data_IF_531560058837
#
_entry.id   IF_531560058837
#
_cell.length_a   1.000
_cell.length_b   1.000
_cell.length_c   1.000
_cell.angle_alpha   90.00
_cell.angle_beta   90.00
_cell.angle_gamma   90.00
#
_symmetry.space_group_name_H-M   'P 1'
#
loop_
_entity.id
_entity.type
_entity.pdbx_description
1 polymer ?
2 non-polymer ?
#
# COMPACT_ATOMS: atom_id res chain seq x y z
N UNK A 1 -13.20 -27.95 3.21
CA UNK A 1 -12.44 -28.81 2.32
C UNK A 1 -11.08 -28.21 2.00
N UNK A 2 -10.83 -27.99 0.71
CA UNK A 2 -9.57 -27.42 0.25
C UNK A 2 -9.66 -25.89 0.33
N UNK A 3 -9.62 -25.39 1.55
CA UNK A 3 -9.68 -23.96 1.83
C UNK A 3 -8.32 -23.36 2.13
N UNK A 4 -7.42 -24.14 2.74
CA UNK A 4 -6.05 -23.69 2.94
C UNK A 4 -5.38 -23.34 1.63
N UNK A 5 -5.73 -24.05 0.55
CA UNK A 5 -5.23 -23.70 -0.77
C UNK A 5 -5.69 -22.31 -1.19
N UNK A 6 -6.95 -21.97 -0.89
CA UNK A 6 -7.48 -20.65 -1.21
C UNK A 6 -6.77 -19.57 -0.39
N UNK A 7 -6.54 -19.86 0.90
CA UNK A 7 -5.79 -18.92 1.73
C UNK A 7 -4.38 -18.70 1.17
N UNK A 8 -3.73 -19.78 0.75
CA UNK A 8 -2.40 -19.68 0.15
C UNK A 8 -2.44 -18.84 -1.13
N UNK A 9 -3.45 -19.06 -1.97
CA UNK A 9 -3.55 -18.31 -3.22
C UNK A 9 -3.70 -16.82 -2.94
N UNK A 10 -4.57 -16.46 -2.01
CA UNK A 10 -4.79 -15.04 -1.71
C UNK A 10 -3.53 -14.42 -1.10
N UNK A 11 -2.88 -15.16 -0.19
CA UNK A 11 -1.64 -14.66 0.40
C UNK A 11 -0.59 -14.39 -0.66
N UNK A 12 -0.39 -15.34 -1.58
CA UNK A 12 0.60 -15.18 -2.63
C UNK A 12 0.25 -14.02 -3.54
N UNK A 13 -1.03 -13.87 -3.90
CA UNK A 13 -1.43 -12.77 -4.76
C UNK A 13 -1.13 -11.42 -4.12
N UNK A 14 -1.50 -11.26 -2.84
CA UNK A 14 -1.24 -9.98 -2.17
C UNK A 14 0.26 -9.72 -2.06
N UNK A 15 1.04 -10.74 -1.69
CA UNK A 15 2.48 -10.56 -1.55
C UNK A 15 3.12 -10.16 -2.86
N UNK A 16 2.77 -10.85 -3.95
CA UNK A 16 3.36 -10.52 -5.25
C UNK A 16 2.94 -9.14 -5.72
N UNK A 17 1.68 -8.76 -5.49
CA UNK A 17 1.23 -7.44 -5.90
C UNK A 17 1.99 -6.35 -5.16
N UNK A 18 2.17 -6.50 -3.84
CA UNK A 18 2.90 -5.48 -3.09
C UNK A 18 4.38 -5.47 -3.47
N UNK A 19 4.96 -6.64 -3.75
CA UNK A 19 6.34 -6.69 -4.20
C UNK A 19 6.53 -5.93 -5.50
N UNK A 20 5.62 -6.15 -6.46
CA UNK A 20 5.70 -5.42 -7.72
C UNK A 20 5.48 -3.93 -7.52
N UNK A 21 4.61 -3.56 -6.58
CA UNK A 21 4.39 -2.15 -6.29
C UNK A 21 5.65 -1.49 -5.76
N UNK A 22 6.36 -2.16 -4.85
CA UNK A 22 7.46 -1.50 -4.15
C UNK A 22 8.84 -1.73 -4.76
N UNK A 23 8.98 -2.64 -5.72
CA UNK A 23 10.27 -2.83 -6.37
C UNK A 23 10.63 -1.61 -7.22
N UNK A 24 9.61 -0.93 -7.76
CA UNK A 24 9.83 0.16 -8.70
C UNK A 24 10.59 1.31 -8.05
N UNK A 25 10.44 1.47 -6.73
CA UNK A 25 10.85 2.72 -6.08
C UNK A 25 12.34 3.02 -6.23
N UNK A 26 13.27 2.10 -5.94
CA UNK A 26 14.69 2.47 -6.05
C UNK A 26 15.20 2.61 -7.47
N UNK A 27 14.52 2.03 -8.45
CA UNK A 27 15.11 1.82 -9.77
C UNK A 27 14.59 2.82 -10.80
N UNK A 28 13.27 3.06 -10.86
CA UNK A 28 12.71 3.90 -11.92
C UNK A 28 13.19 5.35 -11.83
N UNK A 29 13.11 6.04 -10.68
CA UNK A 29 13.58 7.43 -10.66
C UNK A 29 15.05 7.58 -11.04
N UNK A 30 15.91 6.69 -10.57
CA UNK A 30 17.31 6.75 -10.93
C UNK A 30 17.51 6.51 -12.41
N UNK A 31 16.75 5.58 -12.99
CA UNK A 31 16.86 5.29 -14.42
C UNK A 31 16.45 6.50 -15.25
N UNK A 32 15.34 7.14 -14.89
CA UNK A 32 14.91 8.34 -15.62
C UNK A 32 15.92 9.47 -15.46
N UNK A 33 16.48 9.62 -14.25
CA UNK A 33 17.52 10.62 -14.03
C UNK A 33 18.72 10.37 -14.92
N UNK A 34 19.16 9.12 -15.01
CA UNK A 34 20.31 8.78 -15.84
C UNK A 34 20.03 9.03 -17.32
N UNK A 35 18.81 8.72 -17.76
CA UNK A 35 18.46 8.98 -19.16
C UNK A 35 18.48 10.48 -19.46
N UNK A 36 17.80 11.27 -18.62
CA UNK A 36 17.64 12.69 -18.95
C UNK A 36 18.95 13.44 -18.80
N UNK A 37 19.65 13.27 -17.67
CA UNK A 37 20.81 14.10 -17.39
C UNK A 37 22.05 13.65 -18.16
N UNK A 38 22.18 12.36 -18.43
CA UNK A 38 23.34 11.84 -19.14
C UNK A 38 22.95 11.31 -20.51
N UNK A 105 17.94 23.26 -10.14
CA UNK A 105 17.89 23.06 -11.58
C UNK A 105 16.48 22.70 -12.03
N UNK A 106 16.08 23.22 -13.19
CA UNK A 106 14.80 22.84 -13.77
C UNK A 106 14.78 21.37 -14.14
N UNK A 107 15.92 20.83 -14.57
CA UNK A 107 16.07 19.41 -14.79
C UNK A 107 16.18 18.71 -13.43
N UNK A 108 15.63 17.49 -13.38
CA UNK A 108 15.38 16.68 -12.19
C UNK A 108 14.25 17.28 -11.37
N UNK A 109 13.88 18.53 -11.64
CA UNK A 109 12.69 19.10 -11.02
C UNK A 109 11.46 18.75 -11.85
N UNK A 110 11.55 18.94 -13.16
CA UNK A 110 10.53 18.37 -14.05
C UNK A 110 10.47 16.86 -13.88
N UNK A 111 11.61 16.22 -13.62
CA UNK A 111 11.60 14.79 -13.37
C UNK A 111 10.85 14.44 -12.09
N UNK A 112 11.03 15.22 -11.03
CA UNK A 112 10.25 14.98 -9.81
C UNK A 112 8.76 15.16 -10.06
N UNK A 113 8.40 16.23 -10.78
CA UNK A 113 6.98 16.49 -11.03
C UNK A 113 6.36 15.48 -12.00
N UNK A 114 7.17 14.79 -12.80
CA UNK A 114 6.64 13.74 -13.67
C UNK A 114 6.60 12.37 -12.99
N UNK A 115 7.60 12.04 -12.18
CA UNK A 115 7.56 10.77 -11.46
C UNK A 115 6.47 10.81 -10.40
N UNK A 116 6.11 12.00 -9.90
CA UNK A 116 4.96 12.07 -9.02
C UNK A 116 3.69 11.56 -9.68
N UNK A 117 3.43 12.02 -10.91
CA UNK A 117 2.27 11.55 -11.64
C UNK A 117 2.40 10.08 -12.00
N UNK A 118 3.60 9.65 -12.36
CA UNK A 118 3.81 8.24 -12.70
C UNK A 118 3.51 7.34 -11.50
N UNK A 119 3.84 7.80 -10.29
CA UNK A 119 3.57 6.99 -9.11
C UNK A 119 2.10 7.08 -8.68
N UNK A 120 1.44 8.21 -8.96
CA UNK A 120 0.04 8.34 -8.59
C UNK A 120 -0.90 7.67 -9.58
N UNK A 121 -0.41 7.31 -10.77
CA UNK A 121 -1.27 6.73 -11.79
C UNK A 121 -1.91 5.43 -11.32
N UNK A 122 -1.15 4.57 -10.65
CA UNK A 122 -1.69 3.28 -10.21
C UNK A 122 -2.85 3.48 -9.23
N UNK A 123 -2.65 4.37 -8.25
CA UNK A 123 -3.70 4.60 -7.27
C UNK A 123 -4.93 5.22 -7.91
N UNK A 124 -4.75 6.15 -8.85
CA UNK A 124 -5.90 6.74 -9.53
C UNK A 124 -6.69 5.69 -10.31
N UNK A 125 -5.98 4.83 -11.06
CA UNK A 125 -6.66 3.81 -11.84
C UNK A 125 -7.37 2.83 -10.92
N UNK A 126 -6.75 2.46 -9.81
CA UNK A 126 -7.38 1.56 -8.86
C UNK A 126 -8.65 2.16 -8.28
N UNK A 127 -8.59 3.45 -7.92
CA UNK A 127 -9.78 4.12 -7.40
C UNK A 127 -10.90 4.13 -8.42
N UNK A 128 -10.59 4.39 -9.68
CA UNK A 128 -11.63 4.45 -10.70
C UNK A 128 -12.21 3.07 -10.96
N UNK A 129 -11.37 2.03 -10.99
CA UNK A 129 -11.84 0.73 -11.44
C UNK A 129 -12.36 -0.13 -10.30
N UNK A 130 -12.20 0.32 -9.05
CA UNK A 130 -12.64 -0.49 -7.92
C UNK A 130 -14.13 -0.84 -7.93
N UNK A 131 -15.04 0.11 -8.17
CA UNK A 131 -16.47 -0.26 -8.14
C UNK A 131 -16.88 -1.32 -9.15
N UNK A 132 -16.25 -1.35 -10.32
CA UNK A 132 -16.72 -2.22 -11.40
C UNK A 132 -16.43 -3.69 -11.11
N UNK A 133 -15.31 -3.97 -10.45
CA UNK A 133 -14.90 -5.35 -10.23
C UNK A 133 -15.87 -6.06 -9.29
N UNK A 134 -16.39 -5.34 -8.29
CA UNK A 134 -17.38 -5.95 -7.41
C UNK A 134 -18.63 -6.38 -8.14
N UNK A 135 -19.16 -5.51 -9.00
CA UNK A 135 -20.31 -5.88 -9.82
C UNK A 135 -19.99 -7.06 -10.72
N UNK A 136 -18.80 -7.05 -11.34
CA UNK A 136 -18.43 -8.13 -12.25
C UNK A 136 -18.35 -9.46 -11.52
N UNK A 137 -17.75 -9.49 -10.34
CA UNK A 137 -17.64 -10.75 -9.61
C UNK A 137 -18.98 -11.17 -9.02
N UNK A 138 -19.86 -10.21 -8.76
CA UNK A 138 -21.22 -10.55 -8.36
C UNK A 138 -21.93 -11.28 -9.49
N UNK A 139 -21.79 -10.78 -10.72
CA UNK A 139 -22.52 -11.38 -11.83
C UNK A 139 -21.89 -12.71 -12.27
N UNK A 140 -20.55 -12.80 -12.28
CA UNK A 140 -19.88 -13.92 -12.93
C UNK A 140 -19.16 -14.85 -11.96
N UNK A 141 -18.83 -14.41 -10.76
CA UNK A 141 -18.15 -15.30 -9.83
C UNK A 141 -16.69 -14.95 -9.67
N UNK A 142 -16.13 -15.29 -8.52
CA UNK A 142 -14.75 -14.91 -8.18
C UNK A 142 -13.67 -15.45 -9.11
N UNK A 143 -13.66 -16.72 -9.52
CA UNK A 143 -12.46 -17.27 -10.17
C UNK A 143 -11.98 -16.52 -11.41
N UNK A 144 -12.90 -16.05 -12.26
CA UNK A 144 -12.48 -15.34 -13.47
C UNK A 144 -11.74 -14.05 -13.13
N UNK A 145 -12.26 -13.16 -12.27
CA UNK A 145 -11.44 -12.01 -11.85
C UNK A 145 -10.15 -12.40 -11.16
N UNK A 146 -10.16 -13.47 -10.35
CA UNK A 146 -8.94 -13.86 -9.65
C UNK A 146 -7.85 -14.23 -10.65
N UNK A 147 -8.21 -14.97 -11.70
CA UNK A 147 -7.22 -15.36 -12.70
C UNK A 147 -6.82 -14.17 -13.58
N UNK A 148 -7.79 -13.31 -13.91
CA UNK A 148 -7.49 -12.14 -14.73
C UNK A 148 -6.50 -11.23 -14.01
N UNK A 149 -6.55 -11.20 -12.68
CA UNK A 149 -5.57 -10.42 -11.94
C UNK A 149 -4.14 -10.88 -12.22
N UNK A 150 -3.91 -12.19 -12.17
CA UNK A 150 -2.57 -12.69 -12.46
C UNK A 150 -2.18 -12.43 -13.91
N UNK A 151 -3.13 -12.60 -14.83
CA UNK A 151 -2.81 -12.36 -16.25
C UNK A 151 -2.38 -10.91 -16.47
N UNK A 152 -3.14 -9.96 -15.94
CA UNK A 152 -2.80 -8.55 -16.09
C UNK A 152 -1.50 -8.20 -15.36
N UNK A 153 -1.24 -8.79 -14.19
CA UNK A 153 0.02 -8.54 -13.51
C UNK A 153 1.20 -9.04 -14.33
N UNK A 154 1.05 -10.20 -14.97
CA UNK A 154 2.12 -10.70 -15.85
C UNK A 154 2.38 -9.74 -17.01
N UNK A 155 1.31 -9.27 -17.64
CA UNK A 155 1.49 -8.33 -18.76
C UNK A 155 2.20 -7.07 -18.30
N UNK A 156 1.77 -6.52 -17.15
CA UNK A 156 2.39 -5.30 -16.65
C UNK A 156 3.86 -5.52 -16.30
N UNK A 157 4.18 -6.67 -15.71
CA UNK A 157 5.57 -6.94 -15.36
C UNK A 157 6.46 -7.05 -16.59
N UNK A 158 5.99 -7.75 -17.62
CA UNK A 158 6.80 -7.86 -18.85
C UNK A 158 6.97 -6.49 -19.50
N UNK A 159 5.92 -5.67 -19.50
CA UNK A 159 6.04 -4.30 -20.08
C UNK A 159 7.15 -3.52 -19.36
N UNK A 160 7.17 -3.50 -18.03
CA UNK A 160 8.17 -2.70 -17.27
C UNK A 160 9.58 -3.18 -17.63
N UNK A 161 9.76 -4.49 -17.73
CA UNK A 161 11.11 -5.05 -18.01
C UNK A 161 11.55 -4.66 -19.42
N UNK A 162 10.65 -4.68 -20.40
CA UNK A 162 11.14 -4.40 -21.75
C UNK A 162 10.71 -3.04 -22.30
N UNK A 163 10.54 -2.03 -21.45
CA UNK A 163 10.20 -0.68 -21.90
C UNK A 163 11.24 0.31 -21.40
N UNK A 164 11.57 1.29 -22.24
CA UNK A 164 12.53 2.33 -21.88
C UNK A 164 11.92 3.73 -21.85
N UNK A 165 10.84 3.98 -22.59
CA UNK A 165 10.25 5.30 -22.62
C UNK A 165 9.39 5.55 -21.38
N UNK A 166 8.96 6.81 -21.22
CA UNK A 166 8.12 7.17 -20.08
C UNK A 166 6.69 6.67 -20.24
N UNK A 167 6.15 6.79 -21.46
CA UNK A 167 4.74 6.48 -21.68
C UNK A 167 4.46 5.01 -21.42
N UNK A 168 5.36 4.12 -21.83
CA UNK A 168 5.13 2.69 -21.61
C UNK A 168 5.22 2.34 -20.13
N UNK A 169 6.09 3.03 -19.39
CA UNK A 169 6.09 2.85 -17.93
C UNK A 169 4.76 3.28 -17.34
N UNK A 170 4.20 4.40 -17.83
CA UNK A 170 2.90 4.84 -17.35
C UNK A 170 1.81 3.81 -17.64
N UNK A 171 1.84 3.23 -18.85
CA UNK A 171 0.84 2.22 -19.22
C UNK A 171 0.99 0.97 -18.34
N UNK A 172 2.23 0.56 -18.09
CA UNK A 172 2.45 -0.61 -17.23
C UNK A 172 1.93 -0.36 -15.82
N UNK A 173 2.19 0.82 -15.27
CA UNK A 173 1.66 1.14 -13.94
C UNK A 173 0.13 1.16 -13.94
N UNK A 174 -0.47 1.72 -15.00
CA UNK A 174 -1.93 1.74 -15.08
C UNK A 174 -2.51 0.33 -15.11
N UNK A 175 -1.91 -0.56 -15.91
CA UNK A 175 -2.39 -1.94 -15.94
C UNK A 175 -2.22 -2.62 -14.59
N UNK A 176 -1.10 -2.38 -13.93
CA UNK A 176 -0.91 -2.92 -12.59
C UNK A 176 -2.00 -2.43 -11.64
N UNK A 177 -2.51 -1.21 -11.86
CA UNK A 177 -3.60 -0.73 -11.05
C UNK A 177 -4.84 -1.60 -11.14
N UNK A 178 -5.25 -1.93 -12.38
CA UNK A 178 -6.42 -2.79 -12.56
C UNK A 178 -6.16 -4.16 -11.98
N UNK A 179 -4.98 -4.72 -12.22
CA UNK A 179 -4.66 -6.02 -11.68
C UNK A 179 -4.73 -6.06 -10.16
N UNK A 180 -4.14 -5.05 -9.51
CA UNK A 180 -4.16 -4.99 -8.06
C UNK A 180 -5.58 -4.87 -7.53
N UNK A 181 -6.39 -4.01 -8.14
CA UNK A 181 -7.76 -3.85 -7.66
C UNK A 181 -8.56 -5.13 -7.80
N UNK A 182 -8.49 -5.75 -8.98
CA UNK A 182 -9.20 -7.01 -9.22
C UNK A 182 -8.80 -8.07 -8.20
N UNK A 183 -7.49 -8.25 -8.00
CA UNK A 183 -7.05 -9.27 -7.04
C UNK A 183 -7.51 -8.94 -5.63
N UNK A 184 -7.34 -7.69 -5.20
CA UNK A 184 -7.67 -7.32 -3.82
C UNK A 184 -9.15 -7.50 -3.54
N UNK A 185 -10.01 -7.26 -4.53
CA UNK A 185 -11.44 -7.45 -4.31
C UNK A 185 -11.81 -8.93 -4.35
N UNK A 186 -11.43 -9.63 -5.42
CA UNK A 186 -11.93 -10.99 -5.62
C UNK A 186 -11.33 -11.97 -4.63
N UNK A 187 -10.03 -11.86 -4.33
CA UNK A 187 -9.42 -12.78 -3.37
C UNK A 187 -10.02 -12.63 -1.99
N UNK A 188 -10.24 -11.39 -1.55
CA UNK A 188 -10.86 -11.15 -0.25
C UNK A 188 -12.29 -11.69 -0.24
N UNK A 189 -13.03 -11.49 -1.32
CA UNK A 189 -14.37 -12.03 -1.39
C UNK A 189 -14.40 -13.55 -1.26
N UNK A 190 -13.54 -14.23 -2.02
CA UNK A 190 -13.47 -15.68 -1.91
C UNK A 190 -13.07 -16.13 -0.51
N UNK A 191 -12.07 -15.48 0.08
CA UNK A 191 -11.58 -15.90 1.38
C UNK A 191 -12.63 -15.68 2.47
N UNK A 192 -13.41 -14.61 2.35
CA UNK A 192 -14.51 -14.39 3.29
C UNK A 192 -15.62 -15.40 3.10
N UNK A 193 -15.93 -15.73 1.85
CA UNK A 193 -17.02 -16.66 1.58
C UNK A 193 -16.70 -18.08 2.03
N UNK A 194 -15.44 -18.50 1.88
CA UNK A 194 -15.11 -19.90 2.09
C UNK A 194 -15.14 -20.27 3.58
N UNK A 195 -14.88 -19.30 4.46
CA UNK A 195 -14.76 -19.62 5.87
C UNK A 195 -16.13 -19.56 6.56
N UNK A 196 -16.32 -20.44 7.55
CA UNK A 196 -17.62 -20.62 8.18
C UNK A 196 -17.76 -19.85 9.50
N UNK A 197 -16.72 -19.84 10.32
CA UNK A 197 -16.80 -19.22 11.65
C UNK A 197 -16.34 -17.77 11.57
N UNK A 198 -17.11 -16.89 12.21
CA UNK A 198 -16.74 -15.47 12.25
C UNK A 198 -15.47 -15.25 13.06
N UNK A 199 -15.35 -15.94 14.20
CA UNK A 199 -14.13 -15.82 15.00
C UNK A 199 -12.94 -16.40 14.27
N UNK A 200 -13.12 -17.53 13.60
CA UNK A 200 -12.06 -18.06 12.74
C UNK A 200 -11.76 -17.10 11.59
N UNK A 201 -12.78 -16.39 11.12
CA UNK A 201 -12.58 -15.39 10.07
C UNK A 201 -11.68 -14.25 10.56
N UNK A 202 -11.67 -14.01 11.87
CA UNK A 202 -10.83 -12.94 12.38
C UNK A 202 -9.35 -13.19 12.19
N UNK A 203 -8.91 -14.43 12.45
CA UNK A 203 -7.49 -14.74 12.32
C UNK A 203 -7.05 -14.76 10.87
N UNK A 204 -7.88 -15.27 9.97
CA UNK A 204 -7.46 -15.48 8.59
C UNK A 204 -7.26 -14.17 7.87
N UNK A 205 -8.01 -13.12 8.23
CA UNK A 205 -7.76 -11.81 7.65
C UNK A 205 -6.39 -11.28 8.05
N UNK A 206 -5.99 -11.49 9.30
CA UNK A 206 -4.69 -11.04 9.74
C UNK A 206 -3.55 -11.68 8.96
N UNK A 207 -3.72 -12.95 8.61
CA UNK A 207 -2.72 -13.64 7.80
C UNK A 207 -2.68 -13.07 6.38
N UNK A 208 -3.86 -12.76 5.84
CA UNK A 208 -3.92 -12.17 4.50
C UNK A 208 -3.22 -10.81 4.45
N UNK A 209 -3.51 -9.94 5.42
CA UNK A 209 -2.83 -8.65 5.47
C UNK A 209 -1.36 -8.82 5.82
N UNK A 210 -1.01 -9.90 6.53
CA UNK A 210 0.39 -10.16 6.84
C UNK A 210 1.22 -10.33 5.58
N UNK A 211 0.64 -10.92 4.54
CA UNK A 211 1.33 -11.03 3.27
C UNK A 211 1.60 -9.68 2.64
N UNK A 212 0.66 -8.74 2.79
CA UNK A 212 0.84 -7.40 2.25
C UNK A 212 2.01 -6.70 2.91
N UNK A 213 2.13 -6.82 4.23
CA UNK A 213 3.22 -6.17 4.94
C UNK A 213 4.56 -6.85 4.64
N UNK A 214 4.56 -8.17 4.49
CA UNK A 214 5.80 -8.88 4.19
C UNK A 214 6.25 -8.62 2.75
N UNK A 215 5.30 -8.43 1.84
CA UNK A 215 5.66 -8.18 0.45
C UNK A 215 6.39 -6.86 0.26
N UNK A 216 5.96 -5.83 0.99
CA UNK A 216 6.62 -4.53 0.92
C UNK A 216 7.93 -4.50 1.69
N UNK A 217 8.25 -5.57 2.40
CA UNK A 217 9.50 -5.65 3.16
C UNK A 217 10.69 -6.04 2.29
N UNK A 218 10.59 -7.17 1.59
CA UNK A 218 11.73 -7.65 0.81
C UNK A 218 11.81 -6.93 -0.53
N UNK A 219 10.83 -6.09 -0.84
CA UNK A 219 10.76 -5.42 -2.12
C UNK A 219 11.94 -4.52 -2.43
N UNK A 220 12.06 -3.41 -1.70
CA UNK A 220 13.11 -2.42 -2.00
C UNK A 220 14.52 -3.02 -1.98
N UNK A 221 14.88 -3.83 -0.99
CA UNK A 221 16.27 -4.36 -1.01
C UNK A 221 16.51 -5.33 -2.15
N UNK A 222 15.55 -6.21 -2.45
CA UNK A 222 15.73 -7.16 -3.54
C UNK A 222 15.84 -6.45 -4.88
N UNK A 223 14.99 -5.45 -5.11
CA UNK A 223 15.03 -4.74 -6.38
C UNK A 223 16.28 -3.91 -6.56
N UNK A 224 16.70 -3.21 -5.51
CA UNK A 224 17.80 -2.25 -5.64
C UNK A 224 19.14 -2.96 -5.81
N UNK A 225 19.43 -3.95 -4.98
CA UNK A 225 20.72 -4.63 -5.05
C UNK A 225 20.85 -5.42 -6.34
N UNK A 226 19.76 -6.07 -6.77
CA UNK A 226 19.80 -6.84 -8.02
C UNK A 226 19.97 -5.93 -9.23
N UNK A 227 19.34 -4.75 -9.20
CA UNK A 227 19.43 -3.83 -10.33
C UNK A 227 20.85 -3.29 -10.49
N UNK A 228 21.49 -2.94 -9.39
CA UNK A 228 22.77 -2.25 -9.47
C UNK A 228 23.88 -3.19 -9.94
N UNK A 229 23.78 -4.47 -9.62
CA UNK A 229 24.82 -5.44 -9.98
C UNK A 229 24.62 -6.06 -11.36
N UNK A 230 23.37 -6.35 -11.75
CA UNK A 230 23.08 -7.08 -12.98
C UNK A 230 22.54 -6.16 -14.07
N UNK A 231 21.41 -5.53 -13.81
CA UNK A 231 20.82 -4.64 -14.79
C UNK A 231 19.39 -4.29 -14.45
N UNK A 232 18.73 -3.64 -15.42
CA UNK A 232 17.35 -3.19 -15.24
C UNK A 232 16.33 -4.28 -15.48
N UNK A 233 16.74 -5.47 -15.95
CA UNK A 233 15.80 -6.49 -16.36
C UNK A 233 15.69 -7.68 -15.41
N UNK A 234 16.73 -7.95 -14.60
CA UNK A 234 16.70 -9.16 -13.79
C UNK A 234 15.57 -9.19 -12.76
N UNK A 235 15.36 -8.16 -11.92
CA UNK A 235 14.29 -8.27 -10.92
C UNK A 235 12.90 -8.40 -11.55
N UNK A 236 12.65 -7.69 -12.64
CA UNK A 236 11.34 -7.78 -13.28
C UNK A 236 11.13 -9.15 -13.91
N UNK A 237 12.19 -9.74 -14.45
CA UNK A 237 12.09 -11.11 -14.96
C UNK A 237 11.81 -12.10 -13.83
N UNK A 238 12.43 -11.90 -12.67
CA UNK A 238 12.17 -12.77 -11.53
C UNK A 238 10.71 -12.65 -11.09
N UNK A 239 10.20 -11.42 -11.02
CA UNK A 239 8.79 -11.21 -10.69
C UNK A 239 7.88 -11.87 -11.72
N UNK A 240 8.23 -11.79 -13.01
CA UNK A 240 7.45 -12.44 -14.04
C UNK A 240 7.41 -13.94 -13.84
N UNK A 241 8.56 -14.54 -13.53
CA UNK A 241 8.61 -15.99 -13.30
C UNK A 241 7.74 -16.39 -12.11
N UNK A 242 7.84 -15.65 -11.01
CA UNK A 242 7.05 -15.98 -9.83
C UNK A 242 5.56 -15.82 -10.10
N UNK A 243 5.16 -14.75 -10.79
CA UNK A 243 3.76 -14.53 -11.11
C UNK A 243 3.24 -15.64 -12.02
N UNK A 244 4.05 -16.04 -13.00
CA UNK A 244 3.64 -17.12 -13.90
C UNK A 244 3.47 -18.43 -13.14
N UNK A 245 4.37 -18.73 -12.21
CA UNK A 245 4.24 -19.94 -11.42
C UNK A 245 2.97 -19.92 -10.58
N UNK A 246 2.69 -18.78 -9.94
CA UNK A 246 1.47 -18.67 -9.13
C UNK A 246 0.22 -18.81 -10.00
N UNK A 247 0.22 -18.21 -11.18
CA UNK A 247 -0.91 -18.34 -12.08
C UNK A 247 -1.12 -19.76 -12.56
N UNK A 248 -0.01 -20.46 -12.83
CA UNK A 248 -0.12 -21.88 -13.20
C UNK A 248 -0.74 -22.68 -12.07
N UNK A 249 -0.31 -22.44 -10.83
CA UNK A 249 -0.92 -23.11 -9.69
C UNK A 249 -2.42 -22.81 -9.64
N UNK A 250 -2.77 -21.53 -9.77
CA UNK A 250 -4.18 -21.14 -9.67
C UNK A 250 -5.03 -21.82 -10.74
N UNK A 251 -4.52 -21.88 -11.98
CA UNK A 251 -5.31 -22.43 -13.08
C UNK A 251 -5.30 -23.95 -13.12
N UNK A 252 -4.33 -24.61 -12.49
CA UNK A 252 -4.23 -26.06 -12.60
C UNK A 252 -4.68 -26.80 -11.35
N UNK A 253 -4.21 -26.40 -10.17
CA UNK A 253 -4.42 -27.25 -8.99
C UNK A 253 -5.91 -27.29 -8.61
N UNK A 254 -6.63 -26.18 -8.79
CA UNK A 254 -8.03 -26.13 -8.41
C UNK A 254 -8.85 -25.49 -9.53
N UNK A 255 -9.76 -26.26 -10.11
CA UNK A 255 -10.87 -25.73 -10.88
C UNK A 255 -12.12 -26.57 -10.61
N UNK A 256 -12.48 -26.81 -9.33
CA UNK A 256 -13.57 -27.74 -9.05
C UNK A 256 -14.95 -27.13 -9.30
N UNK A 257 -15.14 -25.89 -8.84
CA UNK A 257 -16.44 -25.23 -8.94
C UNK A 257 -16.22 -23.73 -8.93
N UNK A 258 -17.23 -23.01 -9.38
CA UNK A 258 -17.18 -21.55 -9.51
C UNK A 258 -18.04 -20.94 -8.42
N UNK A 259 -17.40 -20.34 -7.42
CA UNK A 259 -18.05 -19.88 -6.20
C UNK A 259 -18.49 -18.43 -6.41
N UNK A 260 -19.76 -18.16 -6.15
CA UNK A 260 -20.43 -16.87 -6.27
C UNK A 260 -20.42 -16.14 -4.93
N UNK A 261 -20.28 -14.82 -4.93
CA UNK A 261 -20.31 -14.07 -3.66
C UNK A 261 -21.66 -14.18 -2.97
N UNK A 262 -21.64 -13.95 -1.66
CA UNK A 262 -22.86 -14.00 -0.87
C UNK A 262 -23.80 -12.87 -1.25
N UNK A 263 -25.11 -13.15 -1.17
CA UNK A 263 -26.13 -12.17 -1.50
C UNK A 263 -26.38 -11.18 -0.37
N UNK A 264 -25.78 -11.40 0.81
CA UNK A 264 -25.92 -10.48 1.93
C UNK A 264 -25.09 -9.24 1.63
N UNK A 265 -25.75 -8.21 1.09
CA UNK A 265 -25.10 -6.95 0.76
C UNK A 265 -25.50 -5.91 1.78
N UNK A 266 -24.51 -5.28 2.42
CA UNK A 266 -24.76 -4.28 3.44
C UNK A 266 -25.09 -2.93 2.84
N UNK A 267 -24.93 -1.90 3.67
CA UNK A 267 -25.17 -0.55 3.21
C UNK A 267 -24.15 -0.16 2.13
N UNK A 268 -24.55 0.61 1.13
CA UNK A 268 -23.59 1.02 0.10
C UNK A 268 -22.50 1.91 0.67
N UNK A 269 -21.34 1.88 0.02
CA UNK A 269 -20.18 2.60 0.52
C UNK A 269 -20.42 4.10 0.60
N UNK A 270 -21.39 4.63 -0.15
CA UNK A 270 -21.67 6.07 -0.10
C UNK A 270 -22.20 6.47 1.27
N UNK A 271 -23.33 5.89 1.70
CA UNK A 271 -23.87 6.23 3.00
C UNK A 271 -22.94 5.82 4.13
N UNK A 272 -22.16 4.76 3.94
CA UNK A 272 -21.16 4.38 4.94
C UNK A 272 -20.11 5.46 5.09
N UNK A 273 -19.63 6.01 3.97
CA UNK A 273 -18.68 7.11 4.03
C UNK A 273 -19.32 8.41 4.54
N UNK A 274 -20.64 8.52 4.45
CA UNK A 274 -21.33 9.70 4.95
C UNK A 274 -21.35 9.77 6.48
N UNK A 275 -20.94 8.71 7.16
CA UNK A 275 -20.90 8.70 8.62
C UNK A 275 -19.72 9.52 9.10
N UNK A 276 -19.93 10.54 9.95
CA UNK A 276 -18.80 11.37 10.40
C UNK A 276 -17.70 10.61 11.12
N UNK A 277 -18.04 9.61 11.92
CA UNK A 277 -17.00 8.86 12.65
C UNK A 277 -16.19 8.00 11.68
N UNK A 278 -16.87 7.34 10.75
CA UNK A 278 -16.19 6.61 9.70
C UNK A 278 -15.29 7.54 8.92
N UNK A 279 -15.76 8.77 8.66
CA UNK A 279 -14.95 9.76 7.95
C UNK A 279 -13.71 10.13 8.73
N UNK A 280 -13.83 10.28 10.06
CA UNK A 280 -12.67 10.62 10.87
C UNK A 280 -11.63 9.51 10.81
N UNK A 281 -12.08 8.25 10.96
CA UNK A 281 -11.15 7.14 10.90
C UNK A 281 -10.48 7.04 9.53
N UNK A 282 -11.26 7.23 8.46
CA UNK A 282 -10.72 7.16 7.11
C UNK A 282 -9.70 8.27 6.87
N UNK A 283 -9.99 9.48 7.36
CA UNK A 283 -9.03 10.57 7.21
C UNK A 283 -7.74 10.31 7.97
N UNK A 284 -7.85 9.76 9.17
CA UNK A 284 -6.65 9.42 9.93
C UNK A 284 -5.79 8.42 9.17
N UNK A 285 -6.40 7.35 8.67
CA UNK A 285 -5.65 6.34 7.93
C UNK A 285 -5.04 6.96 6.66
N UNK A 286 -5.82 7.79 5.97
CA UNK A 286 -5.35 8.38 4.72
C UNK A 286 -4.14 9.27 4.95
N UNK A 287 -4.17 10.12 5.99
CA UNK A 287 -3.01 10.97 6.26
C UNK A 287 -1.80 10.15 6.69
N UNK A 288 -2.01 9.14 7.55
CA UNK A 288 -0.90 8.33 8.03
C UNK A 288 -0.21 7.61 6.88
N UNK A 289 -0.98 7.12 5.90
CA UNK A 289 -0.36 6.50 4.73
C UNK A 289 0.18 7.51 3.74
N UNK A 290 -0.44 8.68 3.63
CA UNK A 290 0.03 9.70 2.71
C UNK A 290 1.41 10.20 3.09
N UNK A 291 1.73 10.20 4.37
CA UNK A 291 3.10 10.50 4.79
C UNK A 291 4.15 9.68 4.05
N UNK A 292 4.10 8.35 4.21
CA UNK A 292 5.08 7.50 3.56
C UNK A 292 4.87 7.47 2.05
N UNK A 293 3.64 7.70 1.58
CA UNK A 293 3.41 7.75 0.14
C UNK A 293 4.14 8.92 -0.50
N UNK A 294 4.21 10.05 0.21
CA UNK A 294 5.00 11.18 -0.26
C UNK A 294 6.50 10.95 -0.06
N UNK A 295 6.87 10.23 1.00
CA UNK A 295 8.28 9.90 1.21
C UNK A 295 8.83 9.02 0.09
N UNK A 296 8.03 8.08 -0.40
CA UNK A 296 8.54 7.03 -1.27
C UNK A 296 9.15 7.51 -2.58
N UNK A 297 8.53 8.38 -3.38
CA UNK A 297 9.10 8.72 -4.69
C UNK A 297 10.03 9.93 -4.72
N UNK A 298 10.38 10.49 -3.56
CA UNK A 298 11.27 11.65 -3.50
C UNK A 298 12.52 11.42 -2.67
N UNK A 299 12.52 10.47 -1.75
CA UNK A 299 13.69 10.21 -0.92
C UNK A 299 14.89 9.74 -1.75
N UNK A 300 14.73 8.83 -2.72
CA UNK A 300 15.89 8.46 -3.56
C UNK A 300 16.55 9.65 -4.23
N UNK A 301 15.76 10.59 -4.77
CA UNK A 301 16.33 11.74 -5.45
C UNK A 301 17.07 12.64 -4.48
N UNK A 302 16.48 12.90 -3.31
CA UNK A 302 17.14 13.72 -2.30
C UNK A 302 18.45 13.08 -1.84
N UNK A 303 18.43 11.77 -1.61
CA UNK A 303 19.63 11.06 -1.20
C UNK A 303 20.71 11.15 -2.28
N UNK A 304 20.33 10.95 -3.54
CA UNK A 304 21.31 11.00 -4.62
C UNK A 304 21.90 12.39 -4.80
N UNK A 305 21.08 13.43 -4.64
CA UNK A 305 21.56 14.79 -4.84
C UNK A 305 22.39 15.30 -3.66
N UNK A 306 22.10 14.85 -2.44
CA UNK A 306 22.79 15.37 -1.27
C UNK A 306 23.93 14.47 -0.80
N UNK A 307 23.64 13.21 -0.51
CA UNK A 307 24.63 12.32 0.07
C UNK A 307 25.43 11.55 -0.96
N UNK A 308 25.20 11.78 -2.24
CA UNK A 308 25.88 11.10 -3.36
C UNK A 308 26.06 9.61 -3.07
N UNK A 309 24.94 8.97 -2.76
CA UNK A 309 24.91 7.55 -2.41
C UNK A 309 24.86 6.68 -3.65
N UNK A 310 25.39 5.46 -3.53
CA UNK A 310 25.37 4.50 -4.63
C UNK A 310 23.96 3.99 -4.88
N UNK A 311 23.80 3.10 -5.86
CA UNK A 311 22.47 2.64 -6.25
C UNK A 311 21.94 1.51 -5.36
N UNK A 312 22.79 0.87 -4.56
CA UNK A 312 22.32 -0.23 -3.74
C UNK A 312 21.78 0.21 -2.39
N UNK A 313 22.02 1.46 -1.99
CA UNK A 313 21.56 1.95 -0.69
C UNK A 313 20.16 2.54 -0.74
N UNK A 314 19.58 2.71 -1.92
CA UNK A 314 18.24 3.29 -2.06
C UNK A 314 17.15 2.34 -1.61
N UNK A 315 17.46 1.07 -1.35
CA UNK A 315 16.50 0.15 -0.78
C UNK A 315 16.78 -0.10 0.69
N UNK A 316 18.06 -0.09 1.05
CA UNK A 316 18.44 -0.17 2.45
C UNK A 316 17.93 1.04 3.21
N UNK A 317 17.72 2.16 2.51
CA UNK A 317 17.10 3.31 3.15
C UNK A 317 15.68 3.00 3.61
N UNK A 318 14.92 2.27 2.79
CA UNK A 318 13.52 1.97 3.08
C UNK A 318 13.33 0.71 3.90
N UNK A 319 14.36 -0.11 4.05
CA UNK A 319 14.23 -1.34 4.83
C UNK A 319 13.78 -1.12 6.28
N UNK A 320 14.39 -0.20 7.06
CA UNK A 320 13.96 -0.06 8.45
C UNK A 320 12.50 0.32 8.60
N UNK A 321 11.96 1.10 7.67
CA UNK A 321 10.54 1.47 7.76
C UNK A 321 9.65 0.24 7.69
N UNK A 322 9.94 -0.67 6.76
CA UNK A 322 9.14 -1.89 6.63
C UNK A 322 9.30 -2.79 7.86
N UNK A 323 10.53 -2.92 8.36
CA UNK A 323 10.74 -3.75 9.54
C UNK A 323 9.97 -3.20 10.73
N UNK A 324 10.02 -1.88 10.92
CA UNK A 324 9.27 -1.25 12.00
C UNK A 324 7.77 -1.39 11.81
N UNK A 325 7.29 -1.32 10.56
CA UNK A 325 5.87 -1.54 10.30
C UNK A 325 5.44 -2.93 10.76
N UNK A 326 6.23 -3.95 10.41
CA UNK A 326 5.92 -5.31 10.85
C UNK A 326 5.88 -5.40 12.38
N UNK A 327 6.93 -4.91 13.04
CA UNK A 327 7.01 -5.04 14.49
C UNK A 327 5.87 -4.29 15.17
N UNK A 328 5.60 -3.05 14.73
CA UNK A 328 4.56 -2.27 15.36
C UNK A 328 3.19 -2.87 15.17
N UNK A 329 2.89 -3.34 13.96
CA UNK A 329 1.61 -4.00 13.73
C UNK A 329 1.45 -5.21 14.64
N UNK A 330 2.49 -6.06 14.70
CA UNK A 330 2.36 -7.28 15.48
C UNK A 330 2.17 -6.99 16.97
N UNK A 331 2.95 -6.05 17.53
CA UNK A 331 2.84 -5.79 18.96
C UNK A 331 1.53 -5.09 19.30
N UNK A 332 1.14 -4.10 18.49
CA UNK A 332 -0.03 -3.33 18.89
C UNK A 332 -1.34 -3.99 18.50
N UNK A 333 -1.34 -4.98 17.60
CA UNK A 333 -2.54 -5.78 17.44
C UNK A 333 -2.95 -6.54 18.70
N UNK A 334 -2.05 -6.66 19.67
CA UNK A 334 -2.38 -7.19 20.97
C UNK A 334 -2.44 -6.10 22.04
N UNK A 335 -1.60 -5.07 21.95
CA UNK A 335 -1.58 -4.04 22.99
C UNK A 335 -2.65 -2.97 22.82
N UNK A 336 -3.38 -2.95 21.69
CA UNK A 336 -4.28 -1.83 21.42
C UNK A 336 -5.45 -1.78 22.41
N UNK A 337 -6.13 -2.91 22.61
CA UNK A 337 -7.31 -2.88 23.47
C UNK A 337 -6.96 -2.74 24.93
N UNK A 338 -5.72 -2.99 25.32
CA UNK A 338 -5.26 -2.75 26.68
C UNK A 338 -4.79 -1.32 26.89
N UNK A 339 -4.26 -0.68 25.85
CA UNK A 339 -3.90 0.72 25.94
C UNK A 339 -5.05 1.68 25.60
N UNK A 340 -6.14 1.17 25.02
CA UNK A 340 -7.18 2.03 24.52
C UNK A 340 -6.94 2.38 23.06
N UNK A 341 -7.87 2.00 22.18
CA UNK A 341 -7.63 2.13 20.74
C UNK A 341 -7.45 3.59 20.33
N UNK A 342 -8.29 4.49 20.86
CA UNK A 342 -8.14 5.90 20.51
C UNK A 342 -6.81 6.45 21.01
N UNK A 343 -6.39 6.03 22.21
CA UNK A 343 -5.09 6.46 22.73
C UNK A 343 -3.96 5.98 21.84
N UNK A 344 -4.03 4.72 21.40
CA UNK A 344 -2.99 4.19 20.52
C UNK A 344 -2.94 4.94 19.20
N UNK A 345 -4.11 5.23 18.61
CA UNK A 345 -4.13 5.96 17.35
C UNK A 345 -3.58 7.39 17.52
N UNK A 346 -3.94 8.05 18.62
CA UNK A 346 -3.44 9.41 18.87
C UNK A 346 -1.93 9.41 19.00
N UNK A 347 -1.39 8.47 19.80
CA UNK A 347 0.06 8.42 19.96
C UNK A 347 0.74 8.08 18.65
N UNK A 348 0.14 7.20 17.84
CA UNK A 348 0.73 6.88 16.55
C UNK A 348 0.80 8.07 15.63
N UNK A 349 -0.28 8.85 15.56
CA UNK A 349 -0.27 10.04 14.71
C UNK A 349 0.78 11.04 15.17
N UNK A 350 0.87 11.27 16.49
CA UNK A 350 1.87 12.23 16.99
C UNK A 350 3.27 11.73 16.66
N UNK A 351 3.54 10.44 16.86
CA UNK A 351 4.87 9.91 16.62
C UNK A 351 5.24 9.99 15.15
N UNK A 352 4.31 9.66 14.25
CA UNK A 352 4.65 9.72 12.83
C UNK A 352 4.88 11.17 12.40
N UNK A 353 4.13 12.11 12.99
CA UNK A 353 4.38 13.51 12.70
C UNK A 353 5.78 13.94 13.10
N UNK A 354 6.20 13.55 14.31
CA UNK A 354 7.51 13.96 14.79
C UNK A 354 8.62 13.30 13.98
N UNK A 355 8.47 12.02 13.63
CA UNK A 355 9.49 11.34 12.84
C UNK A 355 9.61 11.96 11.44
N UNK A 356 8.47 12.29 10.82
CA UNK A 356 8.52 12.93 9.51
C UNK A 356 9.18 14.30 9.62
N UNK A 357 8.92 15.02 10.72
CA UNK A 357 9.61 16.29 10.93
C UNK A 357 11.12 16.08 11.05
N UNK A 358 11.53 15.00 11.71
CA UNK A 358 12.96 14.78 11.96
C UNK A 358 13.71 14.23 10.75
N UNK A 359 13.02 13.65 9.76
CA UNK A 359 13.71 13.05 8.62
C UNK A 359 14.70 13.99 7.94
N UNK A 360 14.33 15.22 7.55
CA UNK A 360 15.24 16.03 6.72
C UNK A 360 16.50 16.50 7.43
N UNK A 361 16.71 16.15 8.70
CA UNK A 361 17.87 16.61 9.45
C UNK A 361 19.07 15.69 9.34
N UNK A 362 18.99 14.66 8.50
CA UNK A 362 20.05 13.67 8.40
C UNK A 362 21.01 14.03 7.27
N UNK A 363 22.28 13.65 7.43
CA UNK A 363 23.29 13.80 6.40
C UNK A 363 23.82 12.48 5.86
N UNK A 364 23.80 11.43 6.68
CA UNK A 364 24.20 10.09 6.28
C UNK A 364 23.03 9.13 6.46
N UNK A 365 23.20 7.91 5.95
CA UNK A 365 22.18 6.88 6.14
C UNK A 365 22.00 6.58 7.62
N UNK A 366 23.10 6.61 8.38
CA UNK A 366 23.02 6.41 9.82
C UNK A 366 22.12 7.42 10.49
N UNK A 367 21.96 8.60 9.88
CA UNK A 367 20.97 9.56 10.34
C UNK A 367 19.57 9.34 9.83
N UNK A 368 19.41 8.45 8.84
CA UNK A 368 18.09 8.06 8.36
C UNK A 368 17.60 6.76 8.97
N UNK A 369 18.44 6.07 9.74
CA UNK A 369 18.03 4.80 10.34
C UNK A 369 16.87 5.00 11.31
N UNK A 370 16.95 6.01 12.17
CA UNK A 370 15.98 6.19 13.25
C UNK A 370 14.63 6.77 12.80
N UNK A 371 14.60 7.88 12.05
CA UNK A 371 13.30 8.43 11.66
C UNK A 371 12.46 7.48 10.82
N UNK A 372 13.07 6.67 9.95
CA UNK A 372 12.32 5.66 9.21
C UNK A 372 11.73 4.63 10.17
N UNK A 373 12.50 4.24 11.18
CA UNK A 373 12.00 3.36 12.23
C UNK A 373 10.75 3.94 12.87
N UNK A 374 10.81 5.21 13.25
CA UNK A 374 9.65 5.85 13.87
C UNK A 374 8.45 5.90 12.94
N UNK A 375 8.69 6.22 11.67
CA UNK A 375 7.59 6.31 10.70
C UNK A 375 6.90 4.96 10.56
N UNK A 376 7.68 3.90 10.37
CA UNK A 376 7.09 2.58 10.22
C UNK A 376 6.32 2.14 11.45
N UNK A 377 6.91 2.36 12.63
CA UNK A 377 6.25 1.95 13.87
C UNK A 377 4.93 2.69 14.05
N UNK A 378 4.91 4.00 13.80
CA UNK A 378 3.70 4.77 14.01
C UNK A 378 2.62 4.42 12.99
N UNK A 379 3.02 4.16 11.74
CA UNK A 379 2.02 3.78 10.74
C UNK A 379 1.39 2.43 11.10
N UNK A 380 2.21 1.49 11.56
CA UNK A 380 1.66 0.23 12.03
C UNK A 380 0.69 0.41 13.19
N UNK A 381 1.07 1.26 14.15
CA UNK A 381 0.18 1.56 15.28
C UNK A 381 -1.16 2.09 14.80
N UNK A 382 -1.13 3.07 13.89
CA UNK A 382 -2.35 3.72 13.44
C UNK A 382 -3.26 2.73 12.71
N UNK A 383 -2.68 1.93 11.80
CA UNK A 383 -3.49 0.98 11.05
C UNK A 383 -4.13 -0.05 11.97
N UNK A 384 -3.32 -0.63 12.88
CA UNK A 384 -3.83 -1.65 13.80
C UNK A 384 -4.90 -1.08 14.72
N UNK A 385 -4.77 0.18 15.13
CA UNK A 385 -5.76 0.78 15.99
C UNK A 385 -7.03 1.17 15.24
N UNK A 386 -6.93 1.49 13.95
CA UNK A 386 -8.07 2.01 13.21
C UNK A 386 -8.90 0.94 12.52
N UNK A 387 -8.36 -0.27 12.28
CA UNK A 387 -9.19 -1.29 11.64
C UNK A 387 -10.37 -1.69 12.52
N UNK A 388 -10.18 -2.20 13.74
CA UNK A 388 -11.34 -2.66 14.53
C UNK A 388 -12.29 -1.53 14.90
N UNK A 389 -11.82 -0.30 15.04
CA UNK A 389 -12.71 0.82 15.31
C UNK A 389 -13.68 1.02 14.15
N UNK A 390 -13.15 0.95 12.93
CA UNK A 390 -14.01 1.01 11.75
C UNK A 390 -15.03 -0.10 11.76
N UNK A 391 -14.58 -1.33 12.06
CA UNK A 391 -15.51 -2.45 12.11
C UNK A 391 -16.61 -2.25 13.14
N UNK A 392 -16.25 -1.79 14.33
CA UNK A 392 -17.23 -1.60 15.40
C UNK A 392 -18.22 -0.50 15.04
N UNK A 393 -17.74 0.60 14.47
CA UNK A 393 -18.65 1.68 14.08
C UNK A 393 -19.62 1.21 13.00
N UNK A 394 -19.14 0.48 12.00
CA UNK A 394 -20.01 -0.02 10.95
C UNK A 394 -21.04 -0.98 11.53
N UNK A 395 -20.61 -1.87 12.43
CA UNK A 395 -21.54 -2.82 13.02
C UNK A 395 -22.60 -2.14 13.86
N UNK A 396 -22.23 -1.08 14.59
CA UNK A 396 -23.20 -0.41 15.44
C UNK A 396 -24.17 0.45 14.64
N UNK A 397 -23.65 1.46 13.93
CA UNK A 397 -24.54 2.45 13.32
C UNK A 397 -25.26 1.95 12.09
N UNK A 398 -24.83 0.84 11.49
CA UNK A 398 -25.45 0.34 10.27
C UNK A 398 -25.45 -1.18 10.31
N UNK A 399 -25.78 -1.81 9.18
CA UNK A 399 -25.66 -3.24 9.01
C UNK A 399 -24.28 -3.55 8.47
N UNK A 400 -23.75 -4.72 8.82
CA UNK A 400 -22.34 -5.01 8.61
C UNK A 400 -22.16 -6.29 7.81
N UNK A 401 -21.21 -6.24 6.87
CA UNK A 401 -20.67 -7.41 6.20
C UNK A 401 -19.14 -7.35 6.35
N UNK A 402 -18.50 -8.50 6.23
CA UNK A 402 -17.06 -8.54 6.46
C UNK A 402 -16.27 -7.76 5.41
N UNK A 403 -16.84 -7.56 4.22
CA UNK A 403 -16.15 -6.83 3.18
C UNK A 403 -16.23 -5.31 3.28
N UNK A 404 -17.15 -4.78 4.08
CA UNK A 404 -17.30 -3.32 4.17
C UNK A 404 -16.08 -2.67 4.79
N UNK A 405 -15.52 -3.28 5.84
CA UNK A 405 -14.34 -2.72 6.49
C UNK A 405 -13.17 -2.67 5.52
N UNK A 406 -12.96 -3.74 4.78
CA UNK A 406 -11.85 -3.76 3.82
C UNK A 406 -12.09 -2.81 2.66
N UNK A 407 -13.35 -2.63 2.25
CA UNK A 407 -13.65 -1.64 1.22
C UNK A 407 -13.33 -0.23 1.68
N UNK A 408 -13.70 0.10 2.93
CA UNK A 408 -13.39 1.42 3.48
C UNK A 408 -11.89 1.61 3.56
N UNK A 409 -11.18 0.59 4.05
CA UNK A 409 -9.72 0.67 4.17
C UNK A 409 -9.06 0.85 2.80
N UNK A 410 -9.55 0.12 1.80
CA UNK A 410 -8.98 0.24 0.45
C UNK A 410 -9.23 1.62 -0.12
N UNK A 411 -10.43 2.18 0.10
CA UNK A 411 -10.69 3.54 -0.36
C UNK A 411 -9.74 4.52 0.29
N UNK A 412 -9.53 4.39 1.60
CA UNK A 412 -8.62 5.29 2.30
C UNK A 412 -7.19 5.16 1.78
N UNK A 413 -6.72 3.92 1.62
CA UNK A 413 -5.35 3.70 1.13
C UNK A 413 -5.16 4.28 -0.26
N UNK A 414 -6.12 4.00 -1.15
CA UNK A 414 -5.97 4.47 -2.56
C UNK A 414 -5.98 5.99 -2.60
N UNK A 415 -6.81 6.65 -1.78
CA UNK A 415 -6.83 8.13 -1.72
C UNK A 415 -5.47 8.64 -1.20
N UNK A 416 -4.92 8.00 -0.17
CA UNK A 416 -3.66 8.47 0.41
C UNK A 416 -2.51 8.31 -0.56
N UNK A 417 -2.55 7.25 -1.37
CA UNK A 417 -1.50 7.02 -2.36
C UNK A 417 -1.78 7.70 -3.69
N UNK A 418 -2.97 8.25 -3.90
CA UNK A 418 -3.25 9.04 -5.09
C UNK A 418 -3.03 10.53 -4.89
N UNK A 419 -3.29 11.05 -3.68
CA UNK A 419 -3.05 12.46 -3.41
C UNK A 419 -1.64 12.74 -2.91
N UNK A 420 -0.91 11.72 -2.45
CA UNK A 420 0.41 11.94 -1.93
C UNK A 420 1.45 12.34 -2.96
N UNK A 421 1.81 11.41 -3.85
CA UNK A 421 2.98 11.66 -4.73
C UNK A 421 2.87 12.89 -5.61
N UNK A 422 1.71 13.15 -6.21
CA UNK A 422 1.60 14.27 -7.15
C UNK A 422 1.79 15.60 -6.45
N UNK A 423 1.02 15.83 -5.38
CA UNK A 423 1.15 17.07 -4.62
C UNK A 423 2.53 17.18 -3.98
N UNK A 424 3.08 16.06 -3.52
CA UNK A 424 4.42 16.10 -2.94
C UNK A 424 5.47 16.53 -3.94
N UNK A 425 5.40 15.98 -5.15
CA UNK A 425 6.34 16.40 -6.19
C UNK A 425 6.17 17.87 -6.56
N UNK A 426 4.93 18.32 -6.68
CA UNK A 426 4.69 19.72 -7.03
C UNK A 426 5.25 20.65 -5.95
N UNK A 427 4.99 20.33 -4.68
CA UNK A 427 5.47 21.17 -3.59
C UNK A 427 6.99 21.13 -3.49
N UNK A 428 7.59 19.95 -3.68
CA UNK A 428 9.04 19.84 -3.63
C UNK A 428 9.69 20.65 -4.74
N UNK A 429 9.11 20.63 -5.94
CA UNK A 429 9.62 21.48 -7.02
C UNK A 429 9.45 22.95 -6.67
N UNK A 430 8.32 23.32 -6.07
CA UNK A 430 8.06 24.74 -5.81
C UNK A 430 8.98 25.31 -4.74
N UNK A 431 9.12 24.61 -3.61
CA UNK A 431 9.86 25.17 -2.49
C UNK A 431 10.96 24.25 -1.96
N UNK A 432 10.88 22.93 -2.13
CA UNK A 432 11.90 22.03 -1.64
C UNK A 432 11.33 20.85 -0.89
N UNK A 433 12.22 19.95 -0.53
CA UNK A 433 11.90 18.71 0.17
C UNK A 433 11.69 18.91 1.68
N UNK A 434 12.61 19.61 2.37
CA UNK A 434 12.40 19.80 3.82
C UNK A 434 11.10 20.51 4.17
N UNK A 435 10.70 21.49 3.35
CA UNK A 435 9.46 22.20 3.65
C UNK A 435 8.25 21.29 3.44
N UNK A 436 8.31 20.41 2.44
CA UNK A 436 7.23 19.44 2.25
C UNK A 436 7.13 18.52 3.46
N UNK A 437 8.26 18.03 3.96
CA UNK A 437 8.23 17.14 5.12
C UNK A 437 7.73 17.86 6.36
N UNK A 438 8.14 19.11 6.55
CA UNK A 438 7.62 19.90 7.67
C UNK A 438 6.11 20.09 7.56
N UNK A 439 5.62 20.36 6.36
CA UNK A 439 4.19 20.58 6.17
C UNK A 439 3.40 19.33 6.52
N UNK A 440 3.84 18.17 6.01
CA UNK A 440 3.08 16.95 6.28
C UNK A 440 3.18 16.56 7.76
N UNK A 441 4.34 16.79 8.38
CA UNK A 441 4.46 16.51 9.81
C UNK A 441 3.53 17.38 10.64
N UNK A 442 3.44 18.67 10.31
CA UNK A 442 2.57 19.57 11.05
C UNK A 442 1.11 19.19 10.84
N UNK A 443 0.76 18.77 9.62
CA UNK A 443 -0.61 18.31 9.36
C UNK A 443 -0.94 17.10 10.22
N UNK A 444 -0.02 16.15 10.31
CA UNK A 444 -0.23 14.97 11.15
C UNK A 444 -0.42 15.38 12.61
N UNK A 445 0.43 16.29 13.11
CA UNK A 445 0.34 16.71 14.49
C UNK A 445 -1.00 17.39 14.77
N UNK A 446 -1.46 18.25 13.85
CA UNK A 446 -2.73 18.92 14.04
C UNK A 446 -3.90 17.95 13.98
N UNK A 447 -3.85 16.95 13.10
CA UNK A 447 -4.95 16.01 13.01
C UNK A 447 -4.98 15.01 14.16
N UNK A 448 -3.85 14.81 14.85
CA UNK A 448 -3.82 13.81 15.92
C UNK A 448 -4.90 14.00 16.99
N UNK A 449 -5.12 15.19 17.54
CA UNK A 449 -6.14 15.31 18.61
C UNK A 449 -7.57 15.02 18.16
N UNK A 450 -7.82 14.97 16.86
CA UNK A 450 -9.18 14.69 16.36
C UNK A 450 -9.59 13.24 16.61
N UNK A 451 -8.67 12.37 17.03
CA UNK A 451 -9.01 10.99 17.34
C UNK A 451 -9.68 10.84 18.70
N UNK A 452 -9.84 11.93 19.44
CA UNK A 452 -10.49 11.84 20.75
C UNK A 452 -11.97 11.50 20.63
N UNK A 453 -12.57 11.76 19.46
CA UNK A 453 -13.99 11.47 19.25
C UNK A 453 -14.27 10.00 18.99
N UNK A 454 -13.29 9.12 19.19
CA UNK A 454 -13.48 7.68 19.15
C UNK A 454 -13.52 7.12 20.56
N UNK A 455 -14.25 7.81 21.44
CA UNK A 455 -14.20 7.63 22.89
C UNK A 455 -15.26 6.65 23.38
N UNK A 456 -15.55 5.59 22.63
CA UNK A 456 -16.62 4.68 22.96
C UNK A 456 -16.45 4.15 24.37
N UNK A 457 -17.51 4.13 25.19
CA UNK A 457 -17.38 3.79 26.61
C UNK A 457 -16.80 2.41 26.83
N UNK A 458 -17.11 1.42 25.97
CA UNK A 458 -16.30 0.21 26.16
C UNK A 458 -14.92 0.34 25.49
X LIG B 1 6.61 0.88 6.57
X LIG B 1 5.81 0.88 5.43
X LIG B 1 4.44 1.04 5.53
X LIG B 1 6.39 0.71 4.18
X LIG B 1 7.78 0.54 4.07
X LIG B 1 5.60 0.71 3.05
X LIG B 1 4.23 0.86 3.15
X LIG B 1 3.65 1.04 4.40
X LIG B 1 2.14 1.21 4.51
X LIG B 1 1.76 2.23 3.64
X LIG B 1 1.45 -0.08 4.13
X LIG B 1 0.10 -0.07 4.66
#
# INVERSE_FOLDING_TARGET
RSRKLILFIVFLALLLDNMLLTVVVPIIPSYLYSIKHEKNATEIQTARPVHTASISDSFQSIFSYYDNSTMVTGNATRDLTLHQTATQHMVTNASAVPSDCPSEDKDLLNENVQVGLLFASKATVQLITNPFIGLLTNRIGYPIPIFAGFCIMFVSTIMFAFSSSYAFLLIARSLQGIGSSCSSVAGMGMLASVYTDAEEAGNVMGIALGGLAMGVLVGPPFGSVLYEFVGKTAPFLVLAALVLLDGAIQLFVLQPSRVQPESQKGTPLTTLLKDPYILIAAGSICFANMGIAMLEPALPIWMMETMCSRKWQLGVAFLPASISYLIGTNIFGILAHKMGRWLCALLGMIIVGVSILCIPFAKNIYGLIAPNFGVGFAIGMVDSSMMPIMGYLVDLRHVSVYGSVYAIADVAFCMGYAIGPSAGGAIAKAIGFPWLMTIIGIIDILFAPLCFFLRSPPQVQLVESGGALVQPGGSLRLSCAASGFPVNRYSMRWYRQAPGKEREWVAGMSSAGDRSSYEDSVKGRFTISRDDARNTVYLQMNSLKPEDTAVYYCNVNVGFEYWGQGTQVTVSSK
E5E OAC CAJ CAG CAI OAB CAE CAF CAK CAL OAD CAH NAA
#
